data_IF_503175256200
#
_entry.id   IF_503175256200
#
_cell.length_a   1.000
_cell.length_b   1.000
_cell.length_c   1.000
_cell.angle_alpha   90.00
_cell.angle_beta   90.00
_cell.angle_gamma   90.00
#
_symmetry.space_group_name_H-M   'P 1'
#
loop_
_entity.id
_entity.type
_entity.pdbx_description
1 polymer ?
#
# COMPACT_ATOMS: atom_id res chain seq x y z
N UNK A 1 -3.14 -29.55 -7.55
CA UNK A 1 -4.37 -28.44 -8.18
C UNK A 1 -3.32 -27.16 -8.07
N UNK A 2 -4.05 -26.26 -9.13
CA UNK A 2 -3.28 -24.77 -9.45
C UNK A 2 -3.22 -23.98 -8.25
N UNK A 3 -2.14 -23.49 -7.77
CA UNK A 3 -1.70 -22.81 -6.99
C UNK A 3 -2.42 -20.93 -7.39
N UNK A 4 -3.42 -20.24 -7.24
CA UNK A 4 -3.67 -19.23 -7.43
C UNK A 4 -2.99 -18.44 -6.59
N UNK A 5 -2.91 -16.91 -7.47
CA UNK A 5 -1.94 -15.81 -6.69
C UNK A 5 -2.80 -15.54 -5.27
N UNK A 6 -3.89 -15.07 -4.89
CA UNK A 6 -5.03 -15.21 -3.54
C UNK A 6 -4.20 -16.36 -2.88
N UNK A 7 -4.41 -17.50 -3.46
CA UNK A 7 -4.06 -18.63 -2.35
C UNK A 7 -2.43 -18.64 -1.71
N UNK A 8 -1.52 -18.08 -2.63
CA UNK A 8 0.07 -18.23 -2.43
C UNK A 8 -0.02 -16.96 -1.31
N UNK A 9 -1.02 -15.82 -1.32
CA UNK A 9 -0.57 -15.11 -0.62
C UNK A 9 -1.18 -14.88 0.56
N UNK A 10 -2.31 -15.51 0.27
CA UNK A 10 -3.00 -15.87 2.00
C UNK A 10 -2.49 -16.85 2.80
N UNK A 11 -1.31 -17.89 2.40
CA UNK A 11 -0.57 -18.48 2.87
C UNK A 11 0.65 -17.82 3.77
N UNK A 12 1.04 -17.02 2.66
CA UNK A 12 2.01 -15.67 3.02
C UNK A 12 1.83 -15.26 4.25
N UNK A 13 0.48 -14.56 4.62
CA UNK A 13 -0.14 -13.46 5.39
C UNK A 13 -0.41 -14.38 6.92
N UNK A 14 -1.08 -15.74 6.53
CA UNK A 14 -1.07 -16.35 7.79
C UNK A 14 0.10 -16.61 8.65
N UNK A 15 1.28 -17.15 7.60
CA UNK A 15 2.24 -17.23 8.38
C UNK A 15 3.17 -16.19 9.19
N UNK A 16 2.79 -14.52 8.76
CA UNK A 16 3.13 -13.10 9.47
C UNK A 16 2.30 -13.06 10.44
N UNK A 17 1.12 -13.77 10.39
CA UNK A 17 -0.47 -13.65 11.35
C UNK A 17 0.38 -14.86 12.46
N UNK A 18 0.46 -15.75 12.08
CA UNK A 18 0.99 -16.37 13.37
C UNK A 18 2.14 -16.52 14.01
N UNK A 19 3.57 -16.40 13.50
CA UNK A 19 4.83 -16.39 13.94
C UNK A 19 5.09 -14.63 14.50
N UNK A 20 4.49 -13.98 13.65
CA UNK A 20 5.02 -12.08 13.75
C UNK A 20 3.90 -10.90 14.57
N UNK A 21 2.64 -12.12 14.48
CA UNK A 21 1.89 -11.01 15.59
C UNK A 21 1.02 -9.89 14.83
N UNK A 22 1.07 -10.31 13.48
CA UNK A 22 0.74 -9.56 12.68
C UNK A 22 -0.76 -9.39 12.31
N UNK A 23 -1.17 -8.10 13.30
CA UNK A 23 -2.78 -7.94 13.44
C UNK A 23 -3.57 -6.52 12.23
N UNK A 24 -4.49 -6.59 12.51
CA UNK A 24 -5.51 -5.98 11.43
C UNK A 24 -5.69 -4.73 12.63
N UNK A 25 -6.12 -3.58 11.34
CA UNK A 25 -5.46 -3.36 10.00
C UNK A 25 -4.27 -3.48 9.95
N UNK A 26 -3.91 -4.00 8.82
CA UNK A 26 -2.48 -3.74 8.22
C UNK A 26 -1.94 -2.53 8.17
N UNK A 27 -1.10 -1.77 8.50
CA UNK A 27 -0.34 -0.50 8.30
C UNK A 27 0.51 -0.98 6.99
N UNK A 28 0.43 -0.70 5.99
CA UNK A 28 1.17 -1.24 4.48
C UNK A 28 2.04 0.28 4.30
N UNK A 29 3.19 0.69 4.63
CA UNK A 29 4.07 1.51 4.15
C UNK A 29 4.35 1.49 2.64
N UNK A 30 3.98 2.64 2.07
CA UNK A 30 3.93 2.98 0.73
C UNK A 30 5.22 4.10 0.47
N UNK A 31 5.46 3.85 -0.34
CA UNK A 31 6.79 5.03 -0.75
C UNK A 31 5.83 6.04 -2.70
N UNK A 32 7.06 6.64 -2.54
CA UNK A 32 6.54 8.05 -3.19
C UNK A 32 6.52 7.49 -4.89
N UNK A 33 7.32 6.58 -5.07
CA UNK A 33 7.30 5.78 -6.74
C UNK A 33 6.10 4.97 -7.00
N UNK A 34 5.86 3.73 -5.95
CA UNK A 34 4.89 3.33 -5.57
C UNK A 34 3.49 4.08 -5.80
N UNK A 35 2.89 5.16 -5.13
CA UNK A 35 2.00 5.82 -5.61
C UNK A 35 1.46 6.27 -6.53
N UNK A 36 2.70 6.67 -7.38
CA UNK A 36 2.49 7.71 -8.66
C UNK A 36 2.57 6.62 -9.29
N UNK A 37 2.92 5.23 -9.09
CA UNK A 37 3.29 4.61 -10.45
C UNK A 37 1.56 3.94 -10.26
N UNK A 38 0.83 3.66 -9.31
CA UNK A 38 -0.73 3.21 -8.94
C UNK A 38 -1.69 4.14 -9.51
N UNK A 39 -1.58 5.93 -9.21
CA UNK A 39 -1.92 6.82 -10.13
C UNK A 39 -2.22 6.77 -11.59
N UNK A 40 -1.06 6.60 -12.30
CA UNK A 40 -0.52 6.31 -13.80
C UNK A 40 -1.71 5.15 -13.91
N UNK A 41 -1.58 3.86 -13.75
CA UNK A 41 -1.94 3.10 -13.80
C UNK A 41 -3.44 2.59 -13.32
N UNK A 42 -4.10 4.28 -13.03
CA UNK A 42 -5.55 3.85 -12.46
C UNK A 42 -6.13 3.07 -11.35
N UNK A 43 -4.85 2.67 -10.48
CA UNK A 43 -4.77 1.68 -9.23
C UNK A 43 -5.70 2.28 -7.87
N UNK A 44 -6.43 1.92 -7.41
CA UNK A 44 -7.02 2.47 -6.27
C UNK A 44 -6.05 1.03 -5.03
N UNK A 45 -5.02 2.05 -4.49
CA UNK A 45 -4.29 1.68 -3.37
C UNK A 45 -4.96 0.87 -2.48
N UNK A 46 -5.77 2.03 -1.60
CA UNK A 46 -6.91 1.65 -0.59
C UNK A 46 -7.75 0.55 -1.24
N UNK A 47 -8.15 0.33 -2.07
CA UNK A 47 -9.03 -0.76 -2.15
C UNK A 47 -8.19 -2.25 -2.81
N UNK A 48 -7.26 -1.85 -3.45
CA UNK A 48 -6.44 -3.37 -4.10
C UNK A 48 -5.43 -3.60 -2.63
N UNK A 49 -5.33 -3.21 -1.26
CA UNK A 49 -4.36 -3.63 -0.78
C UNK A 49 -5.54 -4.89 0.44
N UNK A 50 -6.39 -4.57 0.96
CA UNK A 50 -7.78 -5.95 1.39
C UNK A 50 -7.68 -7.15 0.37
N UNK A 51 -7.89 -6.65 -0.73
CA UNK A 51 -7.97 -7.90 -1.76
C UNK A 51 -6.68 -8.68 -1.60
N UNK A 52 -5.85 -7.68 -1.55
CA UNK A 52 -4.29 -8.31 -2.06
C UNK A 52 -3.84 -9.45 -0.85
N UNK A 53 -3.83 -8.32 0.50
CA UNK A 53 -3.68 -9.26 1.43
C UNK A 53 -4.80 -10.18 2.45
N UNK A 54 -5.96 -10.14 2.25
CA UNK A 54 -7.38 -10.88 2.60
C UNK A 54 -7.58 -10.22 3.92
N UNK A 55 -7.50 -9.15 4.05
CA UNK A 55 -7.74 -8.68 5.27
C UNK A 55 -7.84 -7.13 5.03
N UNK A 56 -8.38 -6.61 6.04
CA UNK A 56 -8.26 -5.04 6.50
C UNK A 56 -6.87 -4.00 6.56
N UNK A 57 -6.60 -3.64 5.51
CA UNK A 57 -5.27 -2.91 5.41
C UNK A 57 -5.74 -1.43 5.09
N UNK A 58 -4.74 -0.84 5.22
CA UNK A 58 -4.35 0.50 5.43
C UNK A 58 -3.26 1.25 4.65
N UNK A 59 -3.01 1.86 3.70
CA UNK A 59 -1.58 2.50 3.11
C UNK A 59 -1.25 3.48 4.39
N UNK A 60 -0.19 3.29 4.45
CA UNK A 60 0.55 4.62 5.05
C UNK A 60 1.87 4.92 4.70
N UNK A 61 2.37 6.20 5.12
CA UNK A 61 3.40 7.14 4.47
C UNK A 61 4.06 7.70 5.79
N UNK A 62 5.48 7.38 5.12
CA UNK A 62 6.31 8.40 6.18
C UNK A 62 6.33 9.92 6.15
N UNK A 63 6.79 10.93 6.97
CA UNK A 63 7.37 12.26 6.25
C UNK A 63 8.31 12.67 5.41
N UNK A 64 9.12 11.70 5.39
CA UNK A 64 10.51 11.74 4.07
C UNK A 64 9.72 11.56 2.80
N UNK A 65 8.96 10.73 2.54
CA UNK A 65 8.27 10.28 1.70
C UNK A 65 7.45 11.85 0.99
N UNK A 66 6.67 11.98 2.02
CA UNK A 66 6.20 13.25 1.90
C UNK A 66 6.82 14.26 1.27
N UNK A 67 7.72 14.70 1.55
CA UNK A 67 8.73 16.03 1.52
C UNK A 67 9.51 15.66 0.20
N UNK A 68 9.61 14.70 -0.19
CA UNK A 68 10.43 13.79 -1.64
C UNK A 68 9.66 14.21 -2.17
N UNK A 69 8.25 13.71 -2.67
CA UNK A 69 6.90 14.38 -3.45
C UNK A 69 7.21 15.84 -3.56
N UNK A 70 7.43 16.30 -2.57
CA UNK A 70 6.91 18.02 -2.97
C UNK A 70 7.96 18.48 -3.61
N UNK A 71 8.93 17.62 -3.17
CA UNK A 71 10.77 18.24 -4.05
C UNK A 71 10.57 18.27 -5.58
N UNK A 72 9.79 16.98 -5.79
CA UNK A 72 10.10 16.56 -7.54
C UNK A 72 8.79 17.23 -8.15
N UNK A 73 8.83 18.09 -7.49
CA UNK A 73 7.97 19.31 -9.09
C UNK A 73 6.47 18.85 -9.05
N UNK A 74 6.05 19.90 -9.91
CA UNK A 74 4.78 19.37 -10.42
C UNK A 74 3.86 18.23 -11.12
N UNK A 75 4.97 17.80 -11.68
CA UNK A 75 4.50 16.46 -12.58
C UNK A 75 4.01 15.07 -11.19
N UNK A 76 4.35 15.38 -10.35
CA UNK A 76 3.74 14.47 -8.65
C UNK A 76 2.83 14.87 -8.06
N UNK A 77 2.05 16.01 -8.50
CA UNK A 77 1.59 17.05 -7.37
C UNK A 77 0.04 16.03 -7.50
N UNK A 78 -0.38 15.22 -7.73
CA UNK A 78 -1.22 14.09 -8.22
C UNK A 78 -0.94 13.20 -6.89
N UNK A 79 0.24 12.41 -6.70
CA UNK A 79 1.17 11.69 -5.82
C UNK A 79 1.08 12.42 -4.35
N UNK A 80 1.39 14.22 -4.30
CA UNK A 80 1.40 14.90 -3.12
C UNK A 80 -0.20 14.39 -2.49
N UNK A 81 -1.20 15.28 -3.05
CA UNK A 81 -2.67 15.25 -2.99
C UNK A 81 -3.18 13.87 -2.03
N UNK A 82 -2.47 12.52 -2.63
CA UNK A 82 -3.14 11.22 -2.79
C UNK A 82 -2.75 10.30 -0.78
N UNK A 83 -1.65 11.38 -1.32
CA UNK A 83 -0.48 10.60 -0.49
C UNK A 83 -1.01 11.18 1.40
N UNK A 84 -1.80 12.44 0.65
CA UNK A 84 -1.75 13.07 2.60
C UNK A 84 -3.06 12.63 2.92
N UNK A 85 -3.95 11.78 1.91
CA UNK A 85 -5.85 11.39 2.64
C UNK A 85 -4.81 10.28 2.87
N UNK A 86 -3.50 9.26 3.39
CA UNK A 86 -2.75 8.03 3.96
C UNK A 86 -2.53 8.21 5.42
N UNK A 87 -1.97 9.63 5.21
CA UNK A 87 -1.47 9.96 7.38
C UNK A 87 -2.49 10.40 7.55
N UNK A 88 -3.86 10.00 8.08
CA UNK A 88 -5.31 9.89 8.88
C UNK A 88 -5.64 8.86 9.41
#
# INVERSE_FOLDING_TARGET
MKVTKSKRNRRIVEFYKTLHSLTEPYRVLVDGSFVFAALKNKIHIKEQLPILLGGSAVPYVSNCILNELKNMGEDLSGAVLVVKHYQK
#
